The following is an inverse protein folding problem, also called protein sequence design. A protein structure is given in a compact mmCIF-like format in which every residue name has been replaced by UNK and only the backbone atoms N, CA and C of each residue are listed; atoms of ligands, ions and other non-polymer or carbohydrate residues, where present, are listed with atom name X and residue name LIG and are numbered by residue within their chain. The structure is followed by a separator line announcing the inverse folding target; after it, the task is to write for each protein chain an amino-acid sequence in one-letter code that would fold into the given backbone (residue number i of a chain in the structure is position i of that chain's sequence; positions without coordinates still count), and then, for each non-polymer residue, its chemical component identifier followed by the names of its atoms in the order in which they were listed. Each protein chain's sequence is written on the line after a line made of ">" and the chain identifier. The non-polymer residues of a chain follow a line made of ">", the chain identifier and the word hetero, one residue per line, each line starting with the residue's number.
data_IF_207016842369
#
_entry.id   IF_207016842369
#
_cell.length_a   1.000
_cell.length_b   1.000
_cell.length_c   1.000
_cell.angle_alpha   90.00
_cell.angle_beta   90.00
_cell.angle_gamma   90.00
#
_symmetry.space_group_name_H-M   'P 1'
#
loop_
_entity.id
_entity.type
_entity.pdbx_description
1 polymer ?
#
# COMPACT_ATOMS: atom_id res chain seq x y z
N UNK A 1 -32.92 6.91 41.91
CA UNK A 1 -33.06 6.78 40.70
C UNK A 1 -32.21 7.58 39.96
N UNK A 2 -32.45 9.08 39.76
CA UNK A 2 -31.55 9.69 39.09
C UNK A 2 -29.92 10.10 39.13
N UNK A 3 -29.59 9.76 40.47
CA UNK A 3 -27.85 9.21 40.58
C UNK A 3 -27.55 8.51 39.67
N UNK A 4 -28.09 7.07 39.63
CA UNK A 4 -27.49 6.18 39.18
C UNK A 4 -28.25 6.52 37.37
N UNK A 5 -28.58 6.68 37.03
CA UNK A 5 -28.38 7.48 35.67
C UNK A 5 -27.38 8.07 35.63
N UNK A 6 -27.25 9.19 36.50
CA UNK A 6 -25.89 10.23 36.21
C UNK A 6 -24.69 9.63 36.14
N UNK A 7 -24.53 8.53 36.93
CA UNK A 7 -23.51 7.61 37.11
C UNK A 7 -22.98 6.99 35.79
N UNK A 8 -24.21 5.74 35.24
CA UNK A 8 -24.29 5.65 33.79
C UNK A 8 -23.73 6.13 32.99
N UNK A 9 -24.36 7.78 32.73
CA UNK A 9 -23.56 9.04 32.08
C UNK A 9 -22.39 8.82 31.64
N UNK A 10 -21.98 8.99 32.92
CA UNK A 10 -20.63 9.01 33.10
C UNK A 10 -19.71 8.36 32.62
N UNK A 11 -19.78 7.16 32.92
CA UNK A 11 -18.88 6.08 32.53
C UNK A 11 -19.33 5.52 30.94
N UNK A 12 -20.28 5.87 30.73
CA UNK A 12 -20.80 5.69 28.98
C UNK A 12 -19.72 7.02 28.31
N UNK A 13 -19.72 8.36 28.89
CA UNK A 13 -19.05 9.03 28.15
C UNK A 13 -17.74 8.93 28.34
N UNK A 14 -16.54 8.17 28.96
CA UNK A 14 -15.76 7.90 29.61
C UNK A 14 -15.13 6.65 28.85
N UNK A 15 -15.83 5.98 28.04
CA UNK A 15 -15.44 4.75 27.14
C UNK A 15 -15.63 4.86 26.17
N UNK A 16 -16.63 5.95 25.62
CA UNK A 16 -16.70 5.92 24.31
C UNK A 16 -15.40 6.62 23.39
N UNK A 17 -14.72 7.32 23.83
CA UNK A 17 -13.65 7.71 23.19
C UNK A 17 -11.97 6.94 23.41
N UNK A 18 -12.18 5.77 24.25
CA UNK A 18 -11.13 4.25 24.26
C UNK A 18 -11.17 3.31 23.00
N UNK A 19 -12.48 3.57 22.14
CA UNK A 19 -12.79 2.58 21.37
C UNK A 19 -12.45 3.46 19.77
N UNK A 20 -12.59 4.83 19.83
CA UNK A 20 -12.36 4.90 18.30
C UNK A 20 -10.71 4.70 17.87
N UNK A 21 -9.83 4.75 19.19
CA UNK A 21 -8.42 5.06 18.74
C UNK A 21 -7.82 3.40 18.26
N UNK A 22 -8.63 2.49 18.93
CA UNK A 22 -8.09 0.93 18.62
C UNK A 22 -8.86 0.43 17.17
N UNK A 23 -9.95 1.17 16.91
CA UNK A 23 -10.13 0.96 15.56
C UNK A 23 -9.36 1.42 14.46
N UNK A 24 -8.89 2.37 14.35
CA UNK A 24 -8.04 3.41 13.44
C UNK A 24 -6.79 2.25 13.53
N UNK A 25 -6.16 2.00 13.98
CA UNK A 25 -4.62 1.67 14.79
C UNK A 25 -5.25 -0.10 14.06
N UNK A 26 -6.10 -0.66 14.14
CA UNK A 26 -6.45 -1.75 13.26
C UNK A 26 -6.51 -1.48 12.03
N UNK A 27 -6.99 0.09 11.21
CA UNK A 27 -7.08 0.28 9.87
C UNK A 27 -5.84 -0.24 9.08
N UNK A 28 -5.22 0.78 9.88
CA UNK A 28 -3.96 1.20 9.44
C UNK A 28 -2.85 -0.13 9.27
N UNK A 29 -2.77 -1.04 10.27
CA UNK A 29 -1.91 -2.42 9.79
C UNK A 29 -2.61 -2.71 8.86
N UNK A 30 -3.67 -3.44 8.43
CA UNK A 30 -4.66 -3.70 7.49
C UNK A 30 -4.42 -3.02 6.44
N UNK A 31 -4.24 -2.34 6.16
CA UNK A 31 -3.64 -1.41 4.85
C UNK A 31 -2.05 -1.87 4.38
N UNK A 32 -1.39 -1.41 5.61
CA UNK A 32 0.58 -1.88 5.20
C UNK A 32 0.23 -2.93 5.36
N UNK A 33 -0.21 -4.54 5.64
CA UNK A 33 -0.24 -5.90 5.20
C UNK A 33 -0.73 -5.86 3.94
N UNK A 34 -1.73 -5.09 3.47
CA UNK A 34 -2.12 -5.40 2.04
C UNK A 34 -1.95 -4.86 0.83
N UNK A 35 -1.09 -4.00 1.50
CA UNK A 35 0.37 -3.62 0.26
C UNK A 35 1.15 -3.90 0.22
N UNK A 36 1.88 -4.84 1.44
CA UNK A 36 3.17 -5.83 1.64
C UNK A 36 2.29 -6.97 0.85
N UNK A 37 1.43 -7.20 1.06
CA UNK A 37 1.31 -8.91 0.34
C UNK A 37 0.89 -8.56 -1.36
N UNK A 38 0.63 -7.84 -1.49
CA UNK A 38 0.59 -7.39 -2.97
C UNK A 38 1.65 -7.34 -3.94
N UNK A 39 2.26 -6.42 -3.07
CA UNK A 39 4.38 -6.30 -3.51
C UNK A 39 5.03 -7.75 -3.73
N UNK A 40 4.47 -8.48 -2.41
CA UNK A 40 5.02 -10.05 -2.55
C UNK A 40 4.11 -10.60 -3.60
N UNK A 41 2.84 -10.47 -3.81
CA UNK A 41 2.25 -11.40 -4.43
C UNK A 41 2.96 -11.21 -6.17
N UNK A 42 3.09 -9.44 -6.43
CA UNK A 42 3.57 -9.35 -7.47
C UNK A 42 5.10 -9.94 -7.92
N UNK A 43 5.94 -10.15 -6.99
CA UNK A 43 7.11 -10.63 -7.16
C UNK A 43 7.33 -12.10 -7.18
N UNK A 44 6.60 -12.57 -6.80
CA UNK A 44 5.90 -14.61 -7.03
C UNK A 44 5.21 -14.69 -8.41
N UNK A 45 4.78 -13.93 -8.62
CA UNK A 45 4.09 -13.84 -10.15
C UNK A 45 5.30 -13.38 -11.40
N UNK A 46 5.70 -12.29 -10.78
CA UNK A 46 6.88 -11.90 -11.92
C UNK A 46 7.99 -13.68 -12.10
N UNK A 47 8.20 -14.02 -10.95
CA UNK A 47 9.20 -15.28 -10.70
C UNK A 47 7.91 -16.26 -11.92
N UNK A 48 6.78 -16.89 -11.08
CA UNK A 48 6.21 -17.72 -11.60
C UNK A 48 6.12 -17.68 -13.14
N UNK A 49 5.46 -16.43 -14.03
CA UNK A 49 5.24 -16.38 -15.31
C UNK A 49 6.16 -15.87 -16.07
N UNK A 50 7.68 -15.84 -14.99
CA UNK A 50 9.03 -15.26 -16.29
C UNK A 50 8.83 -13.40 -16.70
N UNK A 51 7.74 -12.86 -16.38
CA UNK A 51 7.32 -11.60 -16.70
C UNK A 51 8.11 -10.64 -16.21
N UNK A 52 7.65 -9.22 -16.00
CA UNK A 52 8.17 -7.78 -15.59
C UNK A 52 6.64 -7.95 -14.66
N UNK A 53 6.79 -7.30 -13.67
CA UNK A 53 5.35 -6.99 -12.79
C UNK A 53 5.85 -5.75 -12.32
N UNK A 54 4.65 -4.84 -12.57
CA UNK A 54 4.95 -3.33 -11.81
C UNK A 54 3.97 -2.92 -11.06
N UNK A 55 3.95 -2.60 -9.67
CA UNK A 55 3.23 -1.89 -8.67
C UNK A 55 3.44 -0.54 -8.79
N UNK A 56 2.10 0.09 -9.27
CA UNK A 56 1.74 1.25 -9.06
C UNK A 56 1.17 2.42 -7.96
N UNK A 57 1.33 3.38 -7.84
CA UNK A 57 1.54 4.17 -6.41
C UNK A 57 1.03 5.26 -7.13
N UNK A 58 -0.30 6.02 -7.18
CA UNK A 58 -0.72 7.15 -7.43
C UNK A 58 -1.13 7.79 -5.93
N UNK A 59 0.11 9.03 -6.00
CA UNK A 59 0.07 9.77 -4.43
C UNK A 59 -0.87 10.94 -4.18
N UNK A 60 -1.52 11.34 -5.61
CA UNK A 60 -2.38 12.27 -5.67
C UNK A 60 -4.00 11.75 -5.19
N UNK A 61 -4.21 10.50 -5.67
CA UNK A 61 -5.34 9.52 -5.98
C UNK A 61 -5.28 8.70 -4.55
N UNK A 62 -4.54 8.78 -3.59
CA UNK A 62 -4.24 7.54 -3.23
C UNK A 62 -4.93 6.18 -3.64
N UNK A 63 -4.38 5.57 -4.58
CA UNK A 63 -4.48 4.35 -5.52
C UNK A 63 -3.76 3.97 -5.71
N UNK A 64 -3.72 2.61 -6.06
CA UNK A 64 -2.78 1.34 -6.42
C UNK A 64 -2.89 0.12 -7.35
N UNK A 65 -2.58 -0.41 -7.64
CA UNK A 65 -2.99 -1.67 -8.32
C UNK A 65 -1.37 -1.94 -9.00
N UNK A 66 -1.65 -3.05 -9.73
CA UNK A 66 -0.38 -4.16 -10.33
C UNK A 66 -0.86 -3.90 -11.97
N UNK A 67 0.11 -4.12 -12.63
CA UNK A 67 0.23 -4.06 -13.82
C UNK A 67 1.41 -5.55 -14.40
N UNK A 68 1.13 -6.26 -15.60
CA UNK A 68 2.26 -7.17 -15.99
C UNK A 68 2.77 -6.14 -17.35
N UNK A 69 4.04 -7.42 -17.64
CA UNK A 69 4.12 -6.45 -18.98
C UNK A 69 3.52 -7.73 -20.09
N UNK A 70 2.72 -7.30 -20.84
CA UNK A 70 1.88 -7.90 -21.64
C UNK A 70 2.64 -8.05 -23.53
N UNK A 71 3.76 -7.70 -23.71
CA UNK A 71 4.51 -7.72 -24.61
C UNK A 71 5.39 -6.48 -25.02
N UNK A 72 5.69 -5.83 -26.26
CA UNK A 72 6.56 -4.97 -26.65
C UNK A 72 5.53 -4.38 -27.93
N UNK A 73 5.50 -3.33 -28.61
CA UNK A 73 5.40 -2.35 -29.04
C UNK A 73 6.21 -1.37 -29.62
N UNK A 74 6.42 -1.32 -30.59
CA UNK A 74 7.31 -0.01 -31.36
C UNK A 74 8.55 0.40 -30.64
N UNK A 75 9.27 -0.78 -29.95
CA UNK A 75 10.37 -0.47 -29.49
C UNK A 75 10.17 -0.45 -27.97
N UNK A 76 9.25 -0.20 -27.26
CA UNK A 76 8.27 -0.14 -26.03
C UNK A 76 7.50 -1.26 -25.56
N UNK A 77 8.01 -1.47 -24.02
CA UNK A 77 7.26 -2.66 -23.23
C UNK A 77 5.52 -2.01 -23.47
N UNK A 78 4.92 -2.79 -22.98
CA UNK A 78 3.73 -2.54 -22.83
C UNK A 78 2.66 -3.35 -21.57
N UNK A 79 2.51 -2.73 -21.17
CA UNK A 79 1.77 -3.18 -19.58
C UNK A 79 0.31 -3.15 -19.17
N UNK A 80 -0.32 -4.05 -19.15
CA UNK A 80 -1.44 -4.17 -19.11
C UNK A 80 -1.76 -5.00 -17.14
N UNK A 81 -3.17 -3.77 -17.01
CA UNK A 81 -3.73 -4.41 -15.44
C UNK A 81 -4.01 -5.37 -15.19
N UNK A 82 -3.35 -5.80 -14.13
CA UNK A 82 -3.98 -7.52 -13.72
C UNK A 82 -5.01 -7.92 -13.37
N UNK A 83 -6.00 -8.56 -13.97
CA UNK A 83 -7.41 -8.60 -13.56
C UNK A 83 -7.38 -9.85 -12.77
N UNK A 84 -7.00 -9.79 -11.69
CA UNK A 84 -6.99 -10.76 -10.47
C UNK A 84 -6.86 -10.39 -9.66
N UNK A 85 -7.81 -11.45 -8.56
CA UNK A 85 -8.87 -10.85 -6.72
C UNK A 85 -7.83 -10.08 -6.13
N UNK A 86 -6.43 -10.63 -6.35
CA UNK A 86 -5.07 -9.83 -5.66
C UNK A 86 -4.65 -8.74 -6.00
N UNK A 87 -4.51 -7.99 -7.12
CA UNK A 87 -4.13 -6.83 -8.36
C UNK A 87 -5.18 -5.92 -8.63
N UNK A 88 -6.72 -6.44 -8.17
CA UNK A 88 -7.22 -5.48 -8.45
C UNK A 88 -7.31 -3.83 -8.33
N UNK A 89 -7.54 -2.91 -9.03
CA UNK A 89 -6.91 -1.40 -8.73
C UNK A 89 -7.80 -0.96 -7.20
N UNK A 90 -7.35 -0.26 -6.26
CA UNK A 90 -7.51 -0.15 -5.07
C UNK A 90 -7.30 1.22 -4.37
N UNK A 91 -7.83 1.75 -3.16
CA UNK A 91 -7.68 3.25 -3.13
C UNK A 91 -7.72 3.10 -1.06
N UNK A 92 -6.54 3.55 -1.14
CA UNK A 92 -6.30 3.99 0.51
C UNK A 92 -7.34 4.53 1.34
N UNK A 93 -7.95 4.22 2.18
CA UNK A 93 -8.80 5.14 3.15
C UNK A 93 -8.78 6.38 3.69
N UNK A 94 -9.50 7.26 3.54
CA UNK A 94 -9.16 8.71 3.75
C UNK A 94 -8.46 9.41 4.94
N UNK A 95 -8.36 8.26 5.96
CA UNK A 95 -7.30 8.33 6.97
C UNK A 95 -5.54 8.26 6.82
N UNK A 96 -5.66 7.92 5.53
CA UNK A 96 -4.02 7.41 5.40
C UNK A 96 -3.74 8.18 3.78
N UNK A 97 -2.53 8.72 3.98
CA UNK A 97 -2.29 9.45 2.54
C UNK A 97 -0.81 8.93 2.26
N UNK A 98 -0.09 8.56 0.87
CA UNK A 98 1.03 8.11 -0.11
C UNK A 98 1.89 9.47 0.82
N UNK A 99 3.16 9.35 1.03
CA UNK A 99 3.93 10.57 0.69
C UNK A 99 4.52 10.37 -0.38
N UNK A 100 5.12 11.29 -1.41
CA UNK A 100 5.50 11.04 -2.85
C UNK A 100 6.75 9.82 -2.49
N UNK A 101 6.35 9.28 -3.19
CA UNK A 101 6.78 7.87 -3.21
C UNK A 101 8.29 8.16 -3.60
N UNK A 102 9.83 7.77 -3.10
CA UNK A 102 10.68 7.11 -3.86
C UNK A 102 10.58 6.04 -4.90
N UNK A 103 10.53 6.22 -5.97
CA UNK A 103 10.30 5.38 -6.62
C UNK A 103 10.43 5.63 -8.32
N UNK A 104 10.44 4.82 -9.12
CA UNK A 104 10.29 5.38 -10.81
C UNK A 104 8.70 5.79 -11.06
N UNK A 105 9.42 6.95 -11.76
CA UNK A 105 7.93 7.75 -12.15
C UNK A 105 7.86 7.59 -13.82
N UNK A 106 6.38 6.87 -13.89
CA UNK A 106 5.50 6.78 -15.25
C UNK A 106 5.07 8.05 -15.61
N UNK A 107 5.80 8.65 -16.66
CA UNK A 107 5.38 10.37 -16.73
C UNK A 107 3.75 9.97 -17.27
N UNK A 108 3.80 9.00 -18.14
CA UNK A 108 2.06 8.41 -19.10
C UNK A 108 1.55 8.81 -18.21
N UNK A 109 1.45 7.49 -16.93
CA UNK A 109 0.40 7.04 -16.12
C UNK A 109 0.59 8.89 -14.90
N UNK A 110 0.84 9.26 -14.49
CA UNK A 110 1.56 10.09 -13.47
C UNK A 110 1.52 9.50 -12.38
N UNK A 111 2.01 8.28 -12.49
CA UNK A 111 2.24 7.44 -11.26
C UNK A 111 3.27 7.23 -10.81
N UNK A 112 3.87 6.65 -9.95
CA UNK A 112 5.15 6.36 -9.46
C UNK A 112 5.16 4.72 -9.26
N UNK A 113 5.75 3.67 -10.00
CA UNK A 113 6.52 2.18 -9.72
C UNK A 113 7.14 1.64 -9.30
N UNK A 114 7.04 0.49 -8.91
CA UNK A 114 8.06 -0.48 -8.20
C UNK A 114 8.15 -1.69 -9.52
N UNK A 115 9.41 -1.86 -9.67
CA UNK A 115 9.08 -2.82 -10.96
C UNK A 115 9.87 -4.34 -10.27
N UNK A 116 9.44 -5.14 -10.21
CA UNK A 116 9.55 -6.77 -9.73
C UNK A 116 9.86 -7.33 -11.16
N UNK A 117 10.95 -8.23 -10.83
CA UNK A 117 11.63 -8.96 -12.02
C UNK A 117 11.62 -10.30 -12.11
N UNK A 118 11.72 -11.01 -13.02
CA UNK A 118 11.45 -12.63 -13.32
C UNK A 118 12.24 -13.92 -12.30
N UNK A 119 13.59 -12.58 -12.65
CA UNK A 119 15.02 -13.25 -11.39
C UNK A 119 14.79 -12.94 -9.99
N UNK A 120 13.63 -12.64 -9.42
CA UNK A 120 13.10 -12.42 -7.88
C UNK A 120 13.63 -11.05 -7.70
N UNK A 121 14.35 -10.32 -8.53
CA UNK A 121 14.86 -8.84 -7.82
C UNK A 121 13.37 -7.63 -8.20
N UNK A 122 13.90 -6.40 -7.64
CA UNK A 122 12.71 -5.48 -7.13
C UNK A 122 13.63 -4.25 -7.60
N UNK A 123 13.28 -3.43 -7.85
CA UNK A 123 13.79 -1.77 -7.45
C UNK A 123 13.81 -1.28 -6.37
N UNK A 124 15.09 -1.02 -6.26
CA UNK A 124 14.59 0.03 -5.09
C UNK A 124 13.77 1.09 -4.76
N UNK A 125 12.67 0.84 -3.85
CA UNK A 125 12.14 2.59 -3.69
C UNK A 125 11.57 2.36 -2.44
N UNK A 126 11.17 3.28 -1.62
CA UNK A 126 10.22 3.54 -0.42
C UNK A 126 9.37 4.53 -0.65
N UNK A 127 7.99 3.45 -0.05
CA UNK A 127 7.10 4.24 0.27
C UNK A 127 6.49 4.58 1.20
N UNK A 128 6.31 5.90 1.51
CA UNK A 128 5.55 6.10 3.26
C UNK A 128 4.04 6.61 3.07
N UNK A 129 3.52 5.83 3.97
CA UNK A 129 2.21 5.98 4.37
C UNK A 129 2.40 7.00 5.45
N UNK A 130 1.67 7.93 5.64
CA UNK A 130 1.14 9.24 6.78
C UNK A 130 -0.35 8.98 6.93
N UNK A 131 0.18 8.44 8.34
CA UNK A 131 -1.89 8.44 9.41
C UNK A 131 -1.22 9.58 10.13
N UNK A 132 -2.25 10.75 9.86
CA UNK A 132 -2.23 11.69 10.69
C UNK A 132 -0.97 12.51 10.54
N UNK A 133 -0.57 14.00 11.29
CA UNK A 133 0.32 14.12 11.32
C UNK A 133 1.84 13.80 12.26
N UNK A 134 1.63 13.00 12.63
CA UNK A 134 2.43 12.42 13.98
C UNK A 134 2.82 10.89 13.33
N UNK A 135 2.26 10.34 12.53
CA UNK A 135 2.82 8.72 12.45
C UNK A 135 2.87 8.27 11.00
N UNK A 136 4.18 7.55 10.94
CA UNK A 136 4.70 7.33 9.39
C UNK A 136 5.02 5.79 9.46
N UNK A 137 4.77 5.14 8.24
CA UNK A 137 4.96 3.40 7.98
C UNK A 137 5.63 4.06 6.38
N UNK A 138 7.06 3.19 6.85
CA UNK A 138 7.63 3.04 5.47
C UNK A 138 7.81 1.58 5.46
N UNK A 139 7.75 1.27 3.92
CA UNK A 139 7.52 0.20 3.20
C UNK A 139 8.76 0.65 2.56
N UNK A 140 9.87 -0.18 2.85
CA UNK A 140 11.13 -0.27 1.54
C UNK A 140 11.12 -1.77 0.78
N UNK A 141 11.83 -1.16 0.03
CA UNK A 141 12.28 -2.44 -1.13
C UNK A 141 13.75 -2.39 -1.46
N UNK A 142 14.54 -3.73 -1.37
CA UNK A 142 15.96 -3.84 -1.23
C UNK A 142 16.07 -4.71 -2.43
N UNK A 143 16.28 -3.97 -3.59
CA UNK A 143 16.79 -4.82 -5.01
C UNK A 143 17.33 -6.19 -5.13
N UNK A 144 18.17 -6.55 -5.22
CA UNK A 144 18.74 -7.90 -5.75
C UNK A 144 17.90 -9.24 -4.84
N UNK A 145 17.34 -8.81 -3.65
CA UNK A 145 16.64 -9.95 -3.03
C UNK A 145 15.47 -9.98 -3.07
N UNK A 146 14.85 -8.30 -3.54
CA UNK A 146 13.22 -8.54 -3.00
C UNK A 146 13.10 -8.36 -1.81
N UNK A 147 13.32 -8.41 -0.66
CA UNK A 147 13.39 -7.75 0.22
C UNK A 147 12.20 -6.82 0.93
N UNK A 148 11.23 -7.17 1.42
CA UNK A 148 10.58 -5.70 1.86
C UNK A 148 10.63 -5.77 3.10
N UNK A 149 10.92 -4.67 3.41
CA UNK A 149 11.02 -3.83 5.32
C UNK A 149 10.23 -2.88 5.41
N UNK A 150 9.52 -3.21 6.82
CA UNK A 150 8.32 -2.23 7.07
C UNK A 150 9.12 -1.34 8.41
N UNK A 151 9.17 -0.49 8.38
CA UNK A 151 9.47 0.29 9.61
C UNK A 151 8.55 1.51 10.24
N UNK A 152 7.74 1.34 11.27
CA UNK A 152 6.98 1.99 12.19
C UNK A 152 7.48 2.99 13.41
N UNK A 153 7.50 4.40 12.59
CA UNK A 153 7.48 5.43 13.60
C UNK A 153 6.73 6.11 14.22
#
# INVERSE_FOLDING_TARGET
>A
MVVVLMIVMIMTAAVLPMYQGSLTWMRRDRVTRDLVARMKYAQERAIADVTEYRFYLDHDRGSYWLMRQAGEKDGKDVFEEVDDAGATRDRLPEALEFEKPKASLDKERKAHYIAFYPGGACDYATVTLKYDKTEEIKITTKGRLGQLDVEKD
#
